data_IF_667633477437
#
_entry.id   IF_667633477437
#
_cell.length_a   1.000
_cell.length_b   1.000
_cell.length_c   1.000
_cell.angle_alpha   90.00
_cell.angle_beta   90.00
_cell.angle_gamma   90.00
#
_symmetry.space_group_name_H-M   'P 1'
#
loop_
_entity.id
_entity.type
_entity.pdbx_description
1 polymer ?
#
# COMPACT_ATOMS: atom_id res chain seq x y z
N UNK A 1 73.75 20.40 7.89
CA UNK A 1 72.24 20.83 8.35
C UNK A 1 71.78 20.72 7.04
N UNK A 2 70.89 19.51 6.97
CA UNK A 2 70.20 18.94 5.45
C UNK A 2 68.32 19.20 6.41
N UNK A 3 67.70 19.91 5.42
CA UNK A 3 66.17 20.70 5.64
C UNK A 3 65.78 19.73 4.88
N UNK A 4 64.83 18.91 5.30
CA UNK A 4 64.08 17.56 4.55
C UNK A 4 62.41 18.56 4.24
N UNK A 5 61.96 19.14 2.86
CA UNK A 5 61.39 19.53 3.00
C UNK A 5 59.87 18.51 2.90
N UNK A 6 58.83 18.20 3.47
CA UNK A 6 58.00 17.30 2.69
C UNK A 6 56.71 18.12 2.11
N UNK A 7 56.13 17.47 0.85
CA UNK A 7 55.23 18.15 0.23
C UNK A 7 54.13 17.80 0.73
N UNK A 8 53.26 19.15 1.09
CA UNK A 8 51.55 18.81 1.99
C UNK A 8 51.28 18.82 0.69
N UNK A 9 50.47 17.20 0.88
CA UNK A 9 49.18 16.95 -0.27
C UNK A 9 48.04 18.25 0.48
N UNK A 10 48.09 18.84 -0.88
CA UNK A 10 46.37 19.59 -0.70
C UNK A 10 45.40 18.82 -1.18
N UNK A 11 44.51 17.78 -0.28
CA UNK A 11 43.27 17.78 -1.02
C UNK A 11 42.28 18.48 -1.33
N UNK A 12 42.13 18.48 -2.77
CA UNK A 12 41.12 19.63 -2.97
C UNK A 12 39.61 18.73 -3.10
N UNK A 13 38.69 18.90 -2.27
CA UNK A 13 37.61 18.13 -2.50
C UNK A 13 36.89 18.61 -3.70
N UNK A 14 36.19 17.28 -4.45
CA UNK A 14 35.68 17.20 -5.81
C UNK A 14 34.23 17.25 -4.86
N UNK A 15 33.88 18.28 -5.39
CA UNK A 15 32.24 18.58 -5.84
C UNK A 15 31.41 17.25 -6.66
N UNK A 16 31.06 16.24 -6.08
CA UNK A 16 30.30 15.37 -7.39
C UNK A 16 29.10 15.85 -6.88
N UNK A 17 28.61 16.89 -7.97
CA UNK A 17 27.40 17.02 -8.46
C UNK A 17 26.97 16.06 -8.87
N UNK A 18 25.90 15.43 -7.96
CA UNK A 18 24.66 14.59 -8.24
C UNK A 18 23.93 14.97 -9.46
N UNK A 19 24.83 14.44 -11.00
CA UNK A 19 23.51 14.77 -12.05
C UNK A 19 22.07 14.38 -12.25
N UNK A 20 21.34 15.11 -12.46
CA UNK A 20 19.84 14.81 -12.57
C UNK A 20 19.17 13.34 -13.16
N UNK A 21 18.36 12.64 -12.30
CA UNK A 21 18.40 11.46 -12.72
C UNK A 21 17.42 11.60 -14.12
N UNK A 22 18.06 10.59 -14.96
CA UNK A 22 16.91 10.43 -16.33
C UNK A 22 16.05 9.36 -16.16
N UNK A 23 14.64 9.91 -16.54
CA UNK A 23 13.39 9.07 -16.79
C UNK A 23 13.34 8.30 -17.52
N UNK A 24 12.53 6.96 -18.04
CA UNK A 24 12.10 6.85 -18.80
C UNK A 24 10.35 6.03 -18.29
N UNK A 25 9.36 6.79 -19.09
CA UNK A 25 8.31 6.01 -18.75
C UNK A 25 8.34 4.36 -19.63
N UNK A 26 7.35 4.11 -18.76
CA UNK A 26 7.38 2.12 -18.93
C UNK A 26 6.04 2.47 -18.61
N UNK A 27 5.20 1.81 -19.52
CA UNK A 27 3.77 1.55 -19.56
C UNK A 27 3.44 0.24 -19.02
N UNK A 28 2.77 -0.24 -17.69
CA UNK A 28 2.85 -0.99 -17.04
C UNK A 28 1.67 -2.13 -17.12
N UNK A 29 0.24 -1.80 -17.28
CA UNK A 29 -1.06 -2.42 -17.80
C UNK A 29 -2.33 -0.92 -18.05
N UNK A 30 -1.99 -0.86 -19.25
CA UNK A 30 -2.95 0.41 -20.07
C UNK A 30 -4.55 -0.07 -20.05
N UNK A 31 -4.77 -1.64 -19.35
CA UNK A 31 -6.01 -1.45 -18.76
C UNK A 31 -6.55 -1.40 -17.98
N UNK A 32 -6.17 -0.89 -17.03
CA UNK A 32 -6.13 -0.08 -15.78
C UNK A 32 -7.57 0.42 -16.04
N UNK A 33 -8.77 0.46 -14.97
CA UNK A 33 -10.18 1.76 -15.07
C UNK A 33 -9.62 2.79 -14.72
N UNK A 34 -9.89 2.96 -13.25
CA UNK A 34 -9.87 4.11 -12.59
C UNK A 34 -8.46 3.61 -11.95
N UNK A 35 -7.98 2.86 -11.18
CA UNK A 35 -6.92 2.78 -10.98
C UNK A 35 -6.77 3.90 -9.80
N UNK A 36 -6.46 3.29 -8.36
CA UNK A 36 -6.69 4.63 -7.02
C UNK A 36 -5.98 3.76 -5.90
N UNK A 37 -6.09 2.39 -5.52
CA UNK A 37 -4.94 2.75 -4.31
C UNK A 37 -3.36 1.62 -5.34
N UNK A 38 -2.08 2.05 -4.57
CA UNK A 38 -1.03 1.75 -4.79
C UNK A 38 0.03 1.54 -3.60
N UNK A 39 0.49 0.28 -3.69
CA UNK A 39 1.41 -0.26 -3.00
C UNK A 39 2.57 -1.17 -3.58
N UNK A 40 3.71 -0.91 -2.90
CA UNK A 40 4.59 -1.50 -2.93
C UNK A 40 4.91 -2.52 -2.26
N UNK A 41 5.31 -3.87 -2.88
CA UNK A 41 6.11 -4.81 -1.96
C UNK A 41 6.12 -6.12 -2.90
N UNK A 42 7.21 -6.52 -1.80
CA UNK A 42 7.16 -8.49 -2.50
C UNK A 42 6.51 -9.54 -1.91
N UNK A 43 5.25 -9.70 -3.56
CA UNK A 43 4.20 -10.02 -2.94
C UNK A 43 4.60 -11.77 -3.62
N UNK A 44 5.85 -12.61 -3.84
CA UNK A 44 6.14 -13.83 -4.21
C UNK A 44 7.58 -14.19 -3.30
N UNK A 45 8.07 -13.60 -2.60
CA UNK A 45 9.36 -13.69 -2.12
C UNK A 45 10.66 -13.57 -2.82
N UNK A 46 10.52 -13.09 -4.11
CA UNK A 46 12.12 -13.43 -4.65
C UNK A 46 12.60 -12.26 -4.67
N UNK A 47 12.20 -11.47 -3.52
CA UNK A 47 13.40 -10.26 -3.34
C UNK A 47 13.38 -8.70 -4.08
N UNK A 48 12.12 -9.05 -5.16
CA UNK A 48 11.57 -7.98 -5.69
C UNK A 48 11.10 -6.85 -5.35
N UNK A 49 10.49 -5.49 -5.48
CA UNK A 49 9.22 -4.57 -5.08
C UNK A 49 8.67 -5.08 -6.66
N UNK A 50 7.42 -5.65 -6.01
CA UNK A 50 6.20 -5.85 -7.17
C UNK A 50 5.34 -4.22 -6.33
N UNK A 51 3.79 -4.12 -7.90
CA UNK A 51 3.26 -3.52 -7.57
C UNK A 51 1.91 -3.87 -7.19
N UNK A 52 1.37 -3.46 -6.28
CA UNK A 52 -0.01 -3.79 -5.78
C UNK A 52 -0.98 -2.85 -6.25
N UNK A 53 -1.92 -2.88 -7.24
CA UNK A 53 -3.22 -1.92 -7.18
C UNK A 53 -4.54 -2.31 -6.80
N UNK A 54 -5.42 -1.18 -6.31
CA UNK A 54 -6.44 -1.70 -6.49
C UNK A 54 -7.15 -0.91 -7.17
N UNK A 55 -8.61 -1.31 -8.23
CA UNK A 55 -9.41 0.04 -9.33
C UNK A 55 -10.49 -0.27 -8.40
N UNK A 56 -11.68 0.05 -9.09
CA UNK A 56 -13.11 0.06 -8.84
C UNK A 56 -13.71 -1.01 -8.37
N UNK A 57 -13.15 -2.47 -9.22
CA UNK A 57 -13.79 -4.02 -8.79
C UNK A 57 -12.87 -5.09 -8.87
N UNK A 58 -11.65 -4.40 -8.58
CA UNK A 58 -10.38 -5.87 -8.65
C UNK A 58 -8.89 -5.17 -7.93
N UNK A 59 -8.21 -6.09 -7.15
CA UNK A 59 -7.31 -5.91 -6.50
C UNK A 59 -6.51 -6.91 -7.53
N UNK A 60 -5.27 -6.09 -7.68
CA UNK A 60 -4.10 -6.86 -8.77
C UNK A 60 -2.47 -6.29 -8.42
N UNK A 61 -1.77 -7.40 -8.58
CA UNK A 61 -0.54 -7.12 -8.33
C UNK A 61 0.33 -7.25 -9.65
N UNK A 62 1.65 -6.93 -9.41
CA UNK A 62 2.12 -6.56 -11.04
C UNK A 62 3.77 -6.98 -10.68
N UNK A 63 4.07 -8.03 -11.04
CA UNK A 63 5.25 -8.95 -11.07
C UNK A 63 7.02 -8.54 -11.23
N UNK A 64 7.82 -7.84 -10.80
CA UNK A 64 8.63 -7.26 -11.05
C UNK A 64 9.52 -8.74 -11.80
N UNK A 65 10.32 -8.53 -12.57
CA UNK A 65 10.64 -7.68 -13.98
C UNK A 65 9.65 -7.39 -15.05
N UNK A 66 8.93 -8.74 -14.89
CA UNK A 66 7.84 -9.16 -16.39
C UNK A 66 6.63 -8.09 -16.47
N UNK A 67 6.27 -7.62 -15.32
CA UNK A 67 5.04 -6.87 -14.77
C UNK A 67 3.64 -7.73 -15.17
N UNK A 68 3.91 -8.91 -15.13
CA UNK A 68 3.16 -9.76 -15.23
C UNK A 68 1.74 -9.63 -14.22
N UNK A 69 0.63 -9.30 -14.69
CA UNK A 69 -0.71 -9.19 -13.64
C UNK A 69 -0.83 -10.37 -13.17
N UNK A 70 -1.48 -10.30 -11.69
CA UNK A 70 -1.90 -11.31 -11.09
C UNK A 70 -3.06 -10.66 -10.40
N UNK A 71 -4.61 -11.20 -10.94
CA UNK A 71 -5.96 -10.64 -10.63
C UNK A 71 -5.66 -11.59 -9.16
N UNK A 72 -5.60 -10.65 -7.83
CA UNK A 72 -6.09 -11.17 -6.62
C UNK A 72 -7.46 -10.96 -6.12
N UNK A 73 -8.38 -10.28 -6.77
CA UNK A 73 -9.74 -10.50 -6.40
C UNK A 73 -10.51 -9.56 -7.05
N UNK A 74 -11.61 -10.25 -7.58
CA UNK A 74 -12.92 -9.47 -8.12
C UNK A 74 -13.59 -8.20 -7.45
N UNK A 75 -14.60 -7.71 -7.21
CA UNK A 75 -15.54 -7.50 -6.63
C UNK A 75 -15.72 -7.92 -5.09
N UNK A 76 -15.32 -7.03 -4.23
CA UNK A 76 -15.64 -7.34 -2.47
C UNK A 76 -16.72 -7.16 -2.19
N UNK A 77 -17.25 -5.77 -2.22
CA UNK A 77 -18.77 -5.38 -2.55
C UNK A 77 -19.33 -4.95 -3.47
N UNK A 78 -20.60 -3.95 -3.33
CA UNK A 78 -21.39 -3.34 -4.63
C UNK A 78 -20.82 -2.35 -5.36
N UNK A 79 -20.04 -1.60 -4.35
CA UNK A 79 -19.34 -0.39 -4.45
C UNK A 79 -17.96 -0.52 -5.16
N UNK A 80 -17.51 0.60 -5.21
CA UNK A 80 -15.91 0.76 -5.61
C UNK A 80 -15.21 0.46 -3.88
N UNK A 81 -13.66 -0.07 -4.74
CA UNK A 81 -12.74 -0.36 -3.47
C UNK A 81 -12.34 1.41 -3.22
N UNK A 82 -11.54 1.52 -2.70
CA UNK A 82 -11.14 2.88 -2.23
C UNK A 82 -9.50 2.98 -1.40
N UNK A 83 -8.83 1.85 -1.15
CA UNK A 83 -7.58 1.86 -0.45
C UNK A 83 -6.93 0.69 -0.39
N UNK A 84 -6.13 0.23 -0.67
CA UNK A 84 -4.98 -0.97 -0.01
C UNK A 84 -3.84 -1.29 0.55
N UNK A 85 -3.64 -1.76 1.79
CA UNK A 85 -2.05 -1.89 1.86
C UNK A 85 -1.29 -3.04 2.04
N UNK A 86 -0.23 -3.59 1.92
CA UNK A 86 1.01 -4.09 1.50
C UNK A 86 1.90 -4.98 2.46
N UNK A 87 2.15 -5.67 2.84
CA UNK A 87 3.28 -6.11 3.84
C UNK A 87 2.92 -7.21 4.26
N UNK A 88 4.23 -8.01 4.56
CA UNK A 88 4.94 -9.08 5.42
C UNK A 88 4.17 -8.93 6.65
N UNK A 89 3.00 -9.46 7.07
CA UNK A 89 2.42 -9.44 8.19
C UNK A 89 2.45 -11.19 9.02
N UNK A 90 2.76 -12.24 8.22
CA UNK A 90 3.41 -13.24 8.59
C UNK A 90 4.23 -14.37 8.71
N UNK A 91 5.74 -12.91 8.04
CA UNK A 91 7.13 -13.29 8.69
C UNK A 91 7.24 -14.42 7.01
N UNK A 92 6.79 -15.16 6.11
CA UNK A 92 6.82 -15.79 5.45
C UNK A 92 7.69 -15.28 4.34
N UNK A 93 7.83 -13.95 4.11
CA UNK A 93 8.79 -12.92 3.10
C UNK A 93 7.90 -12.93 2.04
N UNK A 94 6.93 -12.97 1.76
CA UNK A 94 5.48 -12.42 0.79
C UNK A 94 4.91 -11.92 1.67
N UNK A 95 4.06 -10.99 0.80
CA UNK A 95 3.16 -9.52 1.67
C UNK A 95 1.73 -9.93 1.45
N UNK A 96 0.82 -9.77 2.87
CA UNK A 96 -0.41 -9.85 3.00
C UNK A 96 -1.19 -8.60 2.33
N UNK A 97 -2.46 -8.91 1.86
CA UNK A 97 -3.03 -7.04 1.61
C UNK A 97 -4.67 -7.47 2.67
N UNK A 98 -4.66 -6.20 2.66
CA UNK A 98 -5.82 -5.54 3.84
C UNK A 98 -6.63 -4.24 2.49
N UNK A 99 -7.69 -4.36 2.14
CA UNK A 99 -8.24 -3.44 1.15
C UNK A 99 -9.25 -2.70 1.94
N UNK A 100 -9.94 -1.81 1.69
CA UNK A 100 -10.80 -0.60 1.99
C UNK A 100 -11.77 -0.51 0.44
N UNK A 101 -13.14 -1.15 0.84
CA UNK A 101 -14.07 -0.65 -0.32
C UNK A 101 -15.54 -0.40 0.28
N UNK A 102 -16.24 -0.74 -0.98
CA UNK A 102 -18.04 0.12 -0.53
C UNK A 102 -17.88 1.54 -0.77
N UNK A 103 -17.22 2.20 -0.86
CA UNK A 103 -17.67 3.52 -1.32
C UNK A 103 -18.58 4.51 -1.80
N UNK A 104 -18.44 5.23 -0.53
CA UNK A 104 -19.67 5.88 -0.88
C UNK A 104 -19.95 7.24 0.51
N UNK A 105 -18.81 7.94 -0.30
CA UNK A 105 -18.31 9.34 1.47
C UNK A 105 -19.63 10.14 1.66
N UNK A 106 -21.00 10.21 1.16
CA UNK A 106 -21.75 10.45 1.33
C UNK A 106 -22.79 9.80 2.29
N UNK A 107 -22.77 8.27 2.92
CA UNK A 107 -23.70 7.79 3.49
C UNK A 107 -22.88 7.84 4.23
N UNK A 108 -22.67 8.32 5.64
CA UNK A 108 -21.99 8.62 6.87
C UNK A 108 -22.38 7.32 7.75
N UNK A 109 -23.62 6.28 7.31
CA UNK A 109 -24.15 5.34 7.89
C UNK A 109 -23.92 4.54 7.68
N UNK A 110 -23.81 3.99 6.09
CA UNK A 110 -23.79 2.41 6.03
C UNK A 110 -22.49 2.23 4.66
N UNK A 111 -22.14 3.44 4.40
CA UNK A 111 -20.82 3.13 3.71
C UNK A 111 -19.72 2.07 4.06
N UNK A 112 -19.00 2.06 3.58
CA UNK A 112 -17.18 1.36 3.81
C UNK A 112 -17.46 0.49 4.07
N UNK A 113 -15.98 -0.71 3.53
CA UNK A 113 -15.91 -1.40 4.49
C UNK A 113 -14.75 -1.93 4.44
N UNK A 114 -14.08 -2.94 5.13
CA UNK A 114 -12.46 -3.26 5.89
C UNK A 114 -12.55 -4.86 5.29
N UNK A 115 -11.52 -5.26 4.87
CA UNK A 115 -10.90 -6.56 4.01
C UNK A 115 -9.57 -6.86 4.47
N UNK A 116 -9.25 -8.03 5.15
CA UNK A 116 -8.28 -8.65 5.17
C UNK A 116 -8.11 -9.44 4.22
N UNK A 117 -7.17 -9.83 3.10
CA UNK A 117 -7.71 -10.62 1.84
C UNK A 117 -6.36 -11.55 1.99
N UNK A 118 -7.00 -12.79 2.82
CA UNK A 118 -6.41 -14.43 2.72
C UNK A 118 -5.51 -14.82 1.60
N UNK A 119 -4.17 -14.85 1.51
CA UNK A 119 -3.49 -15.31 0.63
C UNK A 119 -3.64 -16.92 -0.18
N UNK A 120 -3.85 -16.98 -1.45
CA UNK A 120 -3.11 -18.66 -1.78
C UNK A 120 -1.55 -18.85 -1.81
N UNK A 121 -1.26 -19.78 -1.28
CA UNK A 121 0.05 -20.64 -1.55
C UNK A 121 0.87 -19.44 -2.16
N UNK A 122 0.61 -19.50 -3.78
CA UNK A 122 1.41 -18.93 -4.77
C UNK A 122 0.80 -17.72 -5.06
N UNK A 123 0.14 -17.36 -4.47
CA UNK A 123 0.05 -15.43 -4.63
C UNK A 123 -0.66 -15.39 -6.01
N UNK A 124 -1.12 -16.25 -6.96
CA UNK A 124 -1.59 -15.99 -8.05
C UNK A 124 -2.79 -15.55 -8.11
N UNK A 125 -3.70 -15.41 -7.56
CA UNK A 125 -4.93 -15.01 -7.49
C UNK A 125 -6.19 -15.58 -6.52
N UNK A 126 -7.63 -15.04 -6.40
CA UNK A 126 -8.49 -15.61 -6.04
C UNK A 126 -8.18 -16.22 -4.09
N UNK A 127 -7.42 -14.97 -3.81
CA UNK A 127 -7.76 -14.73 -1.95
C UNK A 127 -8.65 -14.35 -1.75
N UNK A 128 -8.89 -15.18 -0.37
CA UNK A 128 -10.07 -15.60 0.11
C UNK A 128 -10.19 -13.96 0.72
N UNK A 129 -11.38 -13.06 1.01
CA UNK A 129 -12.34 -11.91 1.86
C UNK A 129 -12.38 -12.21 3.21
N UNK A 130 -11.48 -12.17 4.23
CA UNK A 130 -12.29 -11.82 5.46
C UNK A 130 -12.63 -10.64 6.26
N UNK A 131 -14.27 -10.36 5.54
CA UNK A 131 -14.78 -9.26 6.21
C UNK A 131 -14.62 -8.56 7.65
N UNK A 132 -13.83 -7.66 7.86
CA UNK A 132 -13.76 -7.01 9.09
C UNK A 132 -14.50 -5.68 9.58
N UNK A 133 -14.82 -5.71 10.72
CA UNK A 133 -15.67 -4.34 11.46
C UNK A 133 -15.45 -3.77 10.83
N UNK A 134 -15.92 -2.26 10.34
CA UNK A 134 -15.67 -1.16 9.91
C UNK A 134 -16.34 0.15 10.38
N UNK A 135 -16.05 1.10 10.62
CA UNK A 135 -17.02 2.49 10.70
C UNK A 135 -16.82 3.10 9.16
N UNK A 136 -18.09 3.63 8.83
CA UNK A 136 -18.22 4.72 7.95
C UNK A 136 -17.93 4.87 7.23
N UNK A 137 -17.59 5.55 5.78
CA UNK A 137 -16.46 6.07 4.73
C UNK A 137 -15.09 5.56 5.00
N UNK A 138 -14.89 4.30 5.35
CA UNK A 138 -13.26 3.94 5.44
C UNK A 138 -12.27 4.36 3.97
N UNK A 139 -11.71 5.07 4.30
CA UNK A 139 -11.03 5.60 3.29
C UNK A 139 -9.21 5.82 3.15
N UNK A 140 -8.44 5.38 4.48
CA UNK A 140 -7.07 5.17 4.33
C UNK A 140 -6.88 3.96 5.32
N UNK A 141 -5.50 2.93 4.78
CA UNK A 141 -5.10 1.97 5.96
C UNK A 141 -4.18 1.78 5.58
N UNK A 142 -2.96 1.32 6.59
CA UNK A 142 -2.02 1.24 6.82
C UNK A 142 -1.19 -0.23 7.63
N UNK A 143 -0.76 -0.79 7.41
CA UNK A 143 -0.27 -1.54 8.39
C UNK A 143 1.21 -0.89 9.69
N UNK A 144 0.68 -1.05 11.06
CA UNK A 144 1.76 0.04 11.42
C UNK A 144 2.51 -0.72 12.68
N UNK A 145 3.49 -0.84 12.84
CA UNK A 145 4.14 -1.60 13.97
C UNK A 145 3.95 -1.27 15.02
N UNK A 146 3.40 -2.14 15.64
CA UNK A 146 3.21 -2.15 17.37
C UNK A 146 4.01 -2.16 18.50
N UNK A 147 3.96 -1.30 19.52
CA UNK A 147 5.24 -1.66 20.49
C UNK A 147 5.33 -3.18 21.13
N UNK A 148 4.50 -3.96 20.42
CA UNK A 148 4.69 -5.64 20.64
C UNK A 148 5.43 -6.03 19.42
N UNK A 149 6.20 -5.33 18.55
CA UNK A 149 6.82 -5.78 17.67
C UNK A 149 5.74 -6.09 16.29
N UNK A 150 4.92 -6.38 16.58
CA UNK A 150 3.90 -7.21 15.37
C UNK A 150 3.09 -6.14 14.85
N UNK A 151 2.53 -6.24 13.60
CA UNK A 151 1.89 -4.90 12.92
C UNK A 151 0.24 -5.05 12.63
N UNK A 152 -0.24 -4.10 13.10
CA UNK A 152 -1.59 -3.52 13.59
C UNK A 152 -2.13 -2.92 11.74
N UNK A 153 -3.46 -3.40 11.66
CA UNK A 153 -3.84 -3.16 10.41
C UNK A 153 -4.51 -1.61 10.84
N UNK A 154 -4.38 -0.45 10.75
CA UNK A 154 -4.73 1.23 11.11
C UNK A 154 -5.21 1.46 10.80
N UNK A 155 -6.94 1.51 10.41
CA UNK A 155 -7.71 2.45 9.07
C UNK A 155 -8.46 3.73 9.53
N UNK A 156 -8.29 4.67 8.67
CA UNK A 156 -9.22 5.89 8.97
C UNK A 156 -10.06 6.22 7.85
N UNK A 157 -11.20 6.68 8.93
CA UNK A 157 -12.43 6.87 7.94
C UNK A 157 -11.64 8.56 7.15
N UNK A 158 -12.86 8.56 5.84
CA UNK A 158 -13.18 10.27 6.05
C UNK A 158 -13.78 10.95 7.21
N UNK A 159 -15.21 10.36 7.40
CA UNK A 159 -15.96 11.17 8.11
C UNK A 159 -16.72 10.33 9.75
N UNK A 160 -16.64 10.34 11.07
CA UNK A 160 -16.99 9.89 11.68
C UNK A 160 -18.85 9.65 11.41
N UNK A 161 -19.31 8.64 12.18
CA UNK A 161 -20.52 8.44 11.74
C UNK A 161 -21.65 9.78 12.01
N UNK A 162 -22.52 9.49 10.84
CA UNK A 162 -23.77 10.08 10.92
C UNK A 162 -23.26 11.99 10.94
N UNK A 163 -21.87 12.13 10.14
CA UNK A 163 -21.26 13.46 10.37
C UNK A 163 -22.09 13.92 8.28
N UNK A 164 -23.10 15.49 8.83
CA UNK A 164 -23.09 16.12 7.65
C UNK A 164 -22.72 17.41 8.37
N UNK A 165 -22.20 17.92 7.09
CA UNK A 165 -21.06 19.72 7.17
C UNK A 165 -20.77 19.64 8.71
N UNK A 166 -19.92 18.60 8.70
CA UNK A 166 -18.91 19.15 10.00
C UNK A 166 -19.63 18.12 11.53
N UNK A 167 -21.02 18.23 11.44
CA UNK A 167 -21.63 17.69 12.45
C UNK A 167 -21.69 16.32 12.83
N UNK A 168 -21.93 15.90 13.89
CA UNK A 168 -21.92 14.31 14.41
C UNK A 168 -20.66 13.79 15.32
N UNK A 169 -20.63 12.02 15.23
CA UNK A 169 -19.64 11.95 15.79
C UNK A 169 -18.48 12.21 15.45
N UNK A 170 -17.42 12.36 16.55
CA UNK A 170 -15.73 12.54 15.74
C UNK A 170 -15.66 10.90 15.00
N UNK A 171 -14.74 11.36 13.72
CA UNK A 171 -13.84 10.03 13.10
C UNK A 171 -13.01 9.11 14.10
N UNK A 172 -13.02 7.78 14.10
CA UNK A 172 -12.65 6.81 14.77
C UNK A 172 -11.52 6.32 13.90
N UNK A 173 -10.06 6.45 14.39
CA UNK A 173 -9.30 5.76 13.55
C UNK A 173 -9.29 4.13 14.79
N UNK A 174 -9.05 2.62 13.80
CA UNK A 174 -9.53 1.57 14.11
C UNK A 174 -8.49 0.36 13.87
N UNK A 175 -7.64 0.00 14.80
CA UNK A 175 -6.68 -0.56 14.56
C UNK A 175 -7.12 -2.50 15.42
N UNK A 176 -6.70 -3.10 13.95
CA UNK A 176 -7.24 -4.38 14.19
C UNK A 176 -5.47 -5.37 14.26
N UNK A 177 -5.51 -6.36 15.12
CA UNK A 177 -4.52 -7.42 16.19
C UNK A 177 -4.33 -8.83 15.35
#
# INVERSE_FOLDING_TARGET
MKMNLAPLLLLFPMLIFAGEPKFRQQDIDQEVGVGYGLQLADMNGDGKTDIVLVDKDKVAWYQNPSWKKHQVSGHLTKRDHVCVTARDINGDGKAELAVGAQWNPGDTVNSGAVFYLSPTADRSGNWKPVKLYHDPTTHRMHWVKNPAGKYDLVVKPLYGRGNKGGRGDPLKMLAYK
#
